data_IF_506331362177
#
_entry.id   IF_506331362177
#
_cell.length_a   1.000
_cell.length_b   1.000
_cell.length_c   1.000
_cell.angle_alpha   90.00
_cell.angle_beta   90.00
_cell.angle_gamma   90.00
#
_symmetry.space_group_name_H-M   'P 1'
#
loop_
_entity.id
_entity.type
_entity.pdbx_description
1 polymer ?
#
# COMPACT_ATOMS: atom_id res chain seq x y z
N UNK A 1 27.73 -14.74 -11.19
CA UNK A 1 27.73 -15.38 -9.78
C UNK A 1 26.72 -16.45 -10.49
N UNK A 2 26.89 -17.34 -9.95
CA UNK A 2 26.44 -18.73 -10.76
C UNK A 2 24.81 -19.19 -9.90
N UNK A 3 23.88 -19.60 -10.41
CA UNK A 3 22.55 -20.47 -9.79
C UNK A 3 23.06 -21.28 -8.78
N UNK A 4 24.17 -22.02 -8.68
CA UNK A 4 24.18 -22.63 -7.94
C UNK A 4 24.81 -22.21 -6.34
N UNK A 5 25.86 -21.16 -6.94
CA UNK A 5 25.84 -20.34 -5.76
C UNK A 5 24.94 -19.70 -4.66
N UNK A 6 23.96 -19.25 -5.33
CA UNK A 6 22.65 -18.59 -4.70
C UNK A 6 21.65 -19.77 -4.26
N UNK A 7 21.65 -21.12 -4.37
CA UNK A 7 20.98 -22.04 -3.55
C UNK A 7 21.32 -22.43 -2.53
N UNK A 8 22.84 -22.23 -2.64
CA UNK A 8 24.14 -22.41 -1.18
C UNK A 8 23.49 -21.62 -0.15
N UNK A 9 23.56 -20.25 -0.45
CA UNK A 9 22.92 -19.35 0.15
C UNK A 9 21.84 -19.88 0.87
N UNK A 10 20.26 -20.45 0.37
CA UNK A 10 19.27 -20.70 0.95
C UNK A 10 19.64 -22.03 1.95
N UNK A 11 20.58 -22.47 2.10
CA UNK A 11 20.51 -23.04 3.06
C UNK A 11 21.02 -22.58 4.43
N UNK A 12 19.73 -22.15 4.88
CA UNK A 12 19.25 -21.58 6.02
C UNK A 12 20.11 -22.45 7.23
N UNK A 13 20.91 -22.45 7.47
CA UNK A 13 21.69 -22.83 8.68
C UNK A 13 20.68 -22.03 9.91
N UNK A 14 20.35 -22.69 10.76
CA UNK A 14 19.21 -21.82 11.65
C UNK A 14 20.74 -21.48 12.77
N UNK A 15 20.78 -20.41 12.27
CA UNK A 15 21.61 -19.62 13.67
C UNK A 15 20.83 -19.37 14.68
N UNK A 16 21.24 -20.19 15.69
CA UNK A 16 20.31 -19.97 16.84
C UNK A 16 20.45 -18.88 17.14
N UNK A 17 19.33 -17.48 16.97
CA UNK A 17 19.74 -15.91 17.34
C UNK A 17 19.01 -16.12 18.47
N UNK A 18 19.59 -16.42 19.52
CA UNK A 18 19.69 -15.97 21.20
C UNK A 18 19.14 -14.72 21.37
N UNK A 19 18.48 -13.79 20.26
CA UNK A 19 18.33 -12.62 20.61
C UNK A 19 16.72 -11.99 20.71
N UNK A 20 16.12 -12.47 19.72
CA UNK A 20 14.67 -12.41 19.55
C UNK A 20 13.93 -12.98 20.46
N UNK A 21 14.08 -14.86 20.15
CA UNK A 21 12.88 -15.41 20.71
C UNK A 21 13.72 -16.90 21.17
N UNK A 22 13.67 -16.88 22.67
CA UNK A 22 14.53 -18.14 22.87
C UNK A 22 13.10 -19.49 23.77
N UNK A 23 12.24 -18.89 23.79
CA UNK A 23 11.53 -19.29 24.57
C UNK A 23 9.74 -19.47 23.68
N UNK A 24 9.11 -20.32 24.57
CA UNK A 24 7.44 -20.23 23.45
C UNK A 24 6.49 -18.95 23.81
N UNK A 25 5.90 -18.60 23.29
CA UNK A 25 4.81 -17.41 23.13
C UNK A 25 3.94 -18.04 24.17
N UNK A 26 3.56 -16.92 25.08
CA UNK A 26 2.77 -17.55 26.04
C UNK A 26 1.02 -17.74 24.77
N UNK A 27 0.64 -18.36 25.43
CA UNK A 27 -0.90 -19.02 24.76
C UNK A 27 -1.47 -17.56 24.95
N UNK A 28 -2.46 -17.26 23.84
CA UNK A 28 -3.32 -16.50 23.53
C UNK A 28 -4.79 -17.21 24.38
N UNK A 29 -5.97 -15.78 25.25
CA UNK A 29 -6.38 -15.66 25.73
C UNK A 29 -7.77 -15.90 25.14
N UNK A 30 -9.40 -16.37 25.37
CA UNK A 30 -10.47 -16.64 25.37
C UNK A 30 -10.90 -15.54 24.66
N UNK A 31 -10.22 -14.20 25.04
CA UNK A 31 -10.37 -12.76 24.33
C UNK A 31 -10.48 -12.96 22.65
N UNK A 32 -9.35 -13.61 21.89
CA UNK A 32 -8.65 -13.63 20.74
C UNK A 32 -9.90 -14.24 20.01
N UNK A 33 -10.79 -15.19 20.58
CA UNK A 33 -11.80 -16.02 19.60
C UNK A 33 -12.71 -15.21 19.04
N UNK A 34 -12.86 -13.59 19.28
CA UNK A 34 -13.80 -12.81 19.09
C UNK A 34 -13.41 -11.58 18.08
N UNK A 35 -12.80 -12.26 16.79
CA UNK A 35 -12.52 -11.16 16.16
C UNK A 35 -12.98 -10.42 14.91
N UNK A 36 -13.26 -8.94 14.95
CA UNK A 36 -13.69 -8.35 13.76
C UNK A 36 -13.67 -8.48 12.86
N UNK A 37 -14.52 -7.88 11.49
CA UNK A 37 -13.63 -8.16 10.39
C UNK A 37 -12.82 -7.33 9.68
N UNK A 38 -12.51 -6.44 10.10
CA UNK A 38 -11.68 -5.51 10.05
C UNK A 38 -10.46 -5.66 10.34
N UNK A 39 -10.35 -6.74 11.56
CA UNK A 39 -8.88 -7.17 12.16
C UNK A 39 -8.18 -8.31 11.68
N UNK A 40 -9.80 -8.86 10.77
CA UNK A 40 -9.24 -10.18 10.04
C UNK A 40 -8.47 -9.71 8.28
N UNK A 41 -9.05 -8.52 7.86
CA UNK A 41 -9.13 -7.80 6.71
C UNK A 41 -7.46 -7.36 6.81
N UNK A 42 -6.95 -6.77 7.76
CA UNK A 42 -5.68 -5.96 8.23
C UNK A 42 -4.70 -7.33 8.41
N UNK A 43 -4.95 -8.09 8.94
CA UNK A 43 -4.13 -9.53 9.33
C UNK A 43 -3.42 -10.15 7.63
N UNK A 44 -4.59 -10.16 7.20
CA UNK A 44 -4.28 -10.90 5.84
C UNK A 44 -3.90 -9.95 4.71
N UNK A 45 -3.87 -8.57 4.94
CA UNK A 45 -2.72 -7.28 3.90
C UNK A 45 -1.64 -7.70 4.15
N UNK A 46 -1.17 -7.68 5.74
CA UNK A 46 0.26 -8.21 5.78
C UNK A 46 0.86 -9.30 7.38
N UNK A 47 0.61 -10.07 7.46
CA UNK A 47 0.44 -11.08 8.61
C UNK A 47 1.73 -10.82 9.36
N UNK A 48 2.72 -10.63 8.71
CA UNK A 48 4.18 -10.40 9.84
C UNK A 48 3.71 -9.05 10.22
N UNK A 49 3.85 -7.86 9.76
CA UNK A 49 3.42 -6.86 10.44
C UNK A 49 2.29 -7.08 11.57
N UNK A 50 1.09 -7.15 11.28
CA UNK A 50 0.11 -7.61 12.47
C UNK A 50 0.39 -8.64 13.15
N UNK A 51 1.09 -9.28 13.09
CA UNK A 51 1.53 -10.68 14.43
C UNK A 51 2.77 -9.89 15.11
N UNK A 52 3.80 -8.64 14.40
CA UNK A 52 4.87 -7.81 15.49
C UNK A 52 3.74 -6.70 16.21
N UNK A 53 2.87 -6.65 15.49
CA UNK A 53 2.01 -5.47 16.54
C UNK A 53 0.99 -5.94 17.25
N UNK A 54 0.35 -7.11 16.72
CA UNK A 54 -0.02 -7.82 18.09
C UNK A 54 0.37 -8.28 19.32
N UNK A 55 1.36 -9.58 18.52
CA UNK A 55 2.01 -10.31 19.65
C UNK A 55 2.91 -9.96 20.21
N UNK A 56 3.81 -8.58 19.99
CA UNK A 56 4.77 -7.96 20.20
C UNK A 56 4.83 -6.63 21.39
N UNK A 57 3.49 -5.79 20.41
CA UNK A 57 3.62 -4.76 20.51
C UNK A 57 4.41 -3.95 20.11
N UNK A 58 5.25 -4.22 18.97
CA UNK A 58 6.35 -3.15 18.13
C UNK A 58 5.11 -2.64 17.08
N UNK A 59 5.73 -1.52 16.90
CA UNK A 59 4.97 -0.82 15.91
C UNK A 59 6.49 -1.15 14.98
N UNK A 60 5.61 -1.15 13.75
CA UNK A 60 6.56 -1.12 12.15
C UNK A 60 6.58 0.43 11.95
N UNK A 61 7.57 1.20 12.12
CA UNK A 61 7.54 2.70 11.37
C UNK A 61 7.08 2.24 9.98
N UNK A 62 6.27 3.18 9.59
CA UNK A 62 6.08 3.32 7.54
C UNK A 62 6.84 4.57 7.64
N UNK A 63 7.57 4.11 6.66
CA UNK A 63 8.52 5.28 6.16
C UNK A 63 8.65 6.89 6.44
N UNK A 64 9.46 7.50 6.76
CA UNK A 64 9.82 9.10 7.46
C UNK A 64 8.65 9.09 5.95
N UNK A 65 7.76 10.23 6.02
CA UNK A 65 7.30 11.35 5.14
C UNK A 65 7.95 12.22 4.83
N UNK A 66 9.02 12.09 4.13
CA UNK A 66 9.81 13.31 3.42
C UNK A 66 8.94 14.45 2.71
N UNK A 67 8.75 15.71 3.42
CA UNK A 67 8.05 16.73 3.12
C UNK A 67 9.05 16.87 1.00
N UNK A 68 8.22 16.88 0.18
CA UNK A 68 8.65 17.36 -1.14
C UNK A 68 9.31 18.61 -1.26
N UNK A 69 10.45 18.83 -1.44
CA UNK A 69 11.26 19.90 -1.78
C UNK A 69 10.75 21.01 -2.94
N UNK A 70 10.52 19.73 -3.36
CA UNK A 70 9.92 20.29 -4.80
C UNK A 70 8.31 20.59 -5.83
N UNK A 71 7.90 20.72 -6.48
CA UNK A 71 6.74 20.18 -6.48
C UNK A 71 6.80 18.98 -7.86
N UNK A 72 5.83 17.74 -8.27
CA UNK A 72 5.80 17.15 -8.74
C UNK A 72 6.32 17.52 -10.60
N UNK A 73 6.90 17.01 -11.08
CA UNK A 73 6.92 16.93 -13.09
C UNK A 73 6.28 15.66 -13.14
N UNK A 74 6.33 14.90 -12.42
CA UNK A 74 5.53 13.19 -13.05
C UNK A 74 4.75 12.69 -11.67
N UNK A 75 3.58 11.97 -12.16
CA UNK A 75 2.78 11.11 -11.35
C UNK A 75 3.58 10.24 -10.72
N UNK A 76 3.85 10.69 -9.01
CA UNK A 76 4.31 9.44 -7.99
C UNK A 76 3.71 8.43 -7.62
N UNK A 77 4.62 7.08 -7.88
CA UNK A 77 3.76 5.74 -7.77
C UNK A 77 2.72 5.68 -6.81
N UNK A 78 3.12 5.85 -5.66
CA UNK A 78 1.91 6.56 -4.20
C UNK A 78 0.49 7.25 -4.67
N UNK A 79 1.00 8.46 -5.43
CA UNK A 79 0.10 9.48 -6.00
C UNK A 79 -1.25 9.23 -6.65
N UNK A 80 -0.68 8.21 -7.88
CA UNK A 80 -1.81 7.34 -9.03
C UNK A 80 -2.71 7.02 -7.91
N UNK A 81 -2.31 6.48 -7.37
CA UNK A 81 -3.86 5.36 -6.24
C UNK A 81 -4.88 6.98 -5.66
N UNK A 82 -4.09 7.91 -5.33
CA UNK A 82 -5.15 8.94 -4.93
C UNK A 82 -5.67 9.30 -5.88
N UNK A 83 -5.01 9.71 -7.08
CA UNK A 83 -5.49 10.64 -8.29
C UNK A 83 -7.26 9.64 -9.11
N UNK A 84 -6.79 8.22 -9.23
CA UNK A 84 -7.65 6.74 -9.34
C UNK A 84 -9.06 6.50 -9.00
N UNK A 85 -8.66 6.93 -7.25
CA UNK A 85 -9.50 6.78 -6.34
C UNK A 85 -10.49 8.34 -6.33
N UNK A 86 -10.15 9.20 -6.59
CA UNK A 86 -10.68 11.13 -6.71
C UNK A 86 -11.79 10.32 -7.94
N UNK A 87 -11.21 10.09 -9.21
CA UNK A 87 -11.44 9.82 -10.56
C UNK A 87 -12.71 8.65 -10.14
N UNK A 88 -12.43 7.94 -9.42
CA UNK A 88 -13.74 6.36 -9.47
C UNK A 88 -14.35 7.20 -8.95
N UNK A 89 -14.57 7.89 -7.69
CA UNK A 89 -15.18 8.62 -7.01
C UNK A 89 -16.59 9.89 -7.79
N UNK A 90 -15.94 10.02 -8.59
CA UNK A 90 -16.45 11.08 -9.26
C UNK A 90 -16.71 11.03 -10.95
N UNK A 91 -16.84 9.88 -11.36
CA UNK A 91 -16.55 9.81 -12.78
C UNK A 91 -18.14 10.52 -13.31
N UNK A 92 -18.68 11.29 -12.67
CA UNK A 92 -19.68 11.78 -13.44
C UNK A 92 -19.61 13.17 -13.48
N UNK A 93 -18.30 13.85 -12.63
CA UNK A 93 -17.58 15.24 -12.90
C UNK A 93 -16.39 15.10 -13.05
N UNK A 94 -16.10 15.01 -14.35
CA UNK A 94 -14.76 14.60 -14.56
C UNK A 94 -14.13 16.11 -14.29
N UNK A 95 -14.70 17.26 -15.25
CA UNK A 95 -13.63 18.94 -15.07
C UNK A 95 -13.61 19.11 -13.18
N UNK A 96 -14.93 18.41 -12.51
CA UNK A 96 -14.68 19.34 -11.18
C UNK A 96 -13.71 18.46 -10.28
N UNK A 97 -13.53 17.08 -10.60
CA UNK A 97 -12.51 16.27 -10.19
C UNK A 97 -10.84 16.71 -10.60
N UNK A 98 -10.85 16.81 -11.56
CA UNK A 98 -9.54 17.19 -12.44
C UNK A 98 -8.89 18.77 -12.02
N UNK A 99 -9.81 19.78 -11.08
CA UNK A 99 -9.48 20.90 -10.48
C UNK A 99 -9.25 20.60 -9.05
N UNK A 100 -10.09 19.16 -8.59
CA UNK A 100 -9.75 19.13 -7.23
C UNK A 100 -8.29 18.98 -7.52
N UNK A 101 -8.06 17.69 -7.84
CA UNK A 101 -7.04 17.05 -7.94
C UNK A 101 -5.20 18.01 -8.10
N UNK A 102 -5.84 19.01 -9.18
CA UNK A 102 -4.57 19.97 -9.17
C UNK A 102 -4.95 21.13 -7.86
N UNK A 103 -5.70 21.17 -7.43
CA UNK A 103 -5.64 22.26 -5.46
C UNK A 103 -5.20 21.47 -4.73
N UNK A 104 -4.85 20.12 -4.83
CA UNK A 104 -4.32 18.72 -4.00
C UNK A 104 -3.10 18.85 -4.13
N UNK A 105 -2.32 19.45 -5.33
CA UNK A 105 -1.16 19.80 -5.70
C UNK A 105 -0.48 18.29 -6.30
N UNK A 106 -1.87 16.86 -6.78
CA UNK A 106 -1.54 15.68 -6.86
C UNK A 106 -1.11 15.77 -8.60
N UNK A 107 -1.40 16.76 -9.20
CA UNK A 107 -1.05 16.20 -10.65
C UNK A 107 0.38 17.64 -10.77
N UNK A 108 0.95 17.45 -11.82
CA UNK A 108 1.90 18.34 -12.27
C UNK A 108 1.18 19.42 -12.68
N UNK A 109 1.87 20.80 -12.75
CA UNK A 109 1.20 21.59 -13.64
C UNK A 109 0.80 21.68 -14.60
N UNK A 110 0.49 22.51 -15.71
CA UNK A 110 -0.01 23.35 -17.05
C UNK A 110 -0.39 21.22 -17.84
N UNK A 111 0.01 21.85 -19.58
CA UNK A 111 -0.42 20.85 -20.24
C UNK A 111 -0.55 19.16 -19.90
N UNK A 112 1.26 19.13 -19.12
CA UNK A 112 1.47 17.84 -18.73
C UNK A 112 0.53 16.99 -18.16
N UNK A 113 0.41 17.86 -17.13
CA UNK A 113 -0.72 17.43 -16.21
C UNK A 113 -2.07 17.13 -16.66
N UNK A 114 -2.45 17.29 -17.52
CA UNK A 114 -3.99 17.24 -18.23
C UNK A 114 -3.84 16.12 -19.11
N UNK A 115 -2.77 15.18 -20.08
CA UNK A 115 -2.47 14.48 -20.13
C UNK A 115 -2.23 13.07 -19.57
N UNK A 116 -1.51 13.47 -18.28
CA UNK A 116 -1.38 12.65 -17.69
C UNK A 116 -2.86 12.39 -16.44
N UNK A 117 -3.63 12.87 -16.45
CA UNK A 117 -5.10 13.00 -15.76
C UNK A 117 -5.97 11.95 -16.66
N UNK A 118 -5.65 12.63 -18.04
CA UNK A 118 -6.44 11.68 -19.11
C UNK A 118 -5.90 10.34 -18.52
N UNK A 119 -4.84 9.93 -19.15
CA UNK A 119 -4.55 8.66 -18.68
C UNK A 119 -4.91 7.73 -17.75
N UNK A 120 -4.92 8.47 -16.73
CA UNK A 120 -5.57 7.61 -15.62
C UNK A 120 -6.97 8.09 -15.53
N UNK A 121 -7.29 8.92 -16.10
CA UNK A 121 -8.97 8.60 -16.75
C UNK A 121 -9.09 7.16 -17.49
N UNK A 122 -8.65 6.45 -18.80
CA UNK A 122 -8.93 5.58 -18.90
C UNK A 122 -8.86 4.07 -18.51
N UNK A 123 -7.54 4.46 -17.61
CA UNK A 123 -7.29 3.39 -16.40
C UNK A 123 -8.41 2.87 -15.75
N UNK A 124 -9.04 4.15 -14.90
CA UNK A 124 -10.42 4.03 -14.06
C UNK A 124 -11.68 3.23 -15.16
N UNK A 125 -11.82 4.16 -16.73
CA UNK A 125 -12.71 3.67 -17.01
C UNK A 125 -12.55 2.43 -17.97
N UNK A 126 -11.91 1.75 -18.01
CA UNK A 126 -11.49 0.15 -17.88
C UNK A 126 -11.40 -1.08 -16.93
N UNK A 127 -11.00 -0.22 -15.62
CA UNK A 127 -11.11 -0.95 -14.57
C UNK A 127 -13.22 -0.90 -13.96
N UNK A 128 -13.55 0.29 -14.65
CA UNK A 128 -15.04 0.00 -14.66
C UNK A 128 -15.72 -0.33 -15.09
N UNK A 129 -15.45 -0.98 -16.26
CA UNK A 129 -16.14 -1.93 -17.27
C UNK A 129 -15.63 -3.08 -16.85
N UNK A 130 -14.54 -3.99 -15.95
CA UNK A 130 -14.33 -4.95 -15.78
C UNK A 130 -14.89 -5.14 -14.45
N UNK A 131 -15.73 -4.46 -13.98
CA UNK A 131 -16.42 -4.43 -12.43
C UNK A 131 -17.83 -5.35 -12.76
N UNK A 132 -18.08 -6.42 -11.93
CA UNK A 132 -19.54 -6.99 -12.27
C UNK A 132 -20.61 -6.09 -12.01
N UNK A 133 -21.88 -5.93 -12.54
CA UNK A 133 -22.74 -5.44 -12.13
C UNK A 133 -23.81 -6.01 -11.22
N UNK A 134 -23.46 -5.44 -9.90
CA UNK A 134 -24.58 -6.28 -8.83
C UNK A 134 -25.61 -5.22 -8.56
#
# INVERSE_FOLDING_TARGET
MNIQEYIKLRKNKKIPSDIFINEALVPLDDSYKNIHLDELINFFKNPARAFLKQRFAIQTFDNEITLPIREPFELESFKDRDVRSLIFEGIEEEDKNQLVARAKGLLPYGEIGDEIYQKEVQIVESFTISLPQI
#
